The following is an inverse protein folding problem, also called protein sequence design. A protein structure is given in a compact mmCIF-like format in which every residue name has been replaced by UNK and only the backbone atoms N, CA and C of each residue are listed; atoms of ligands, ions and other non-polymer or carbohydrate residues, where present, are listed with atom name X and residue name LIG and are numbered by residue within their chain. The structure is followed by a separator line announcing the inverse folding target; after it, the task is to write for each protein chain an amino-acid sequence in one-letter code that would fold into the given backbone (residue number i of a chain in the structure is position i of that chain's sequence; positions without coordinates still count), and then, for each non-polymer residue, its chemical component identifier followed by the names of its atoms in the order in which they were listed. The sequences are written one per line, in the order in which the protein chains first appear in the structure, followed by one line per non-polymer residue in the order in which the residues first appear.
data_IF_649527098943
#
_entry.id   IF_649527098943
#
_cell.length_a   1.000
_cell.length_b   1.000
_cell.length_c   1.000
_cell.angle_alpha   90.00
_cell.angle_beta   90.00
_cell.angle_gamma   90.00
#
_symmetry.space_group_name_H-M   'P 1'
#
loop_
_entity.id
_entity.type
_entity.pdbx_description
1 polymer ?
#
# COMPACT_ATOMS: atom_id res chain seq x y z
N UNK A 1 2.50 -13.61 -1.82
CA UNK A 1 1.67 -13.78 -0.67
C UNK A 1 0.88 -12.57 -0.70
N UNK A 2 -0.25 -12.28 -0.21
CA UNK A 2 -0.93 -11.42 0.18
C UNK A 2 -1.57 -11.80 1.37
N UNK A 3 -2.13 -11.06 2.18
CA UNK A 3 -2.37 -11.17 3.50
C UNK A 3 -4.03 -10.26 3.54
N UNK A 4 -5.01 -9.99 4.43
CA UNK A 4 -5.91 -9.46 4.53
C UNK A 4 -6.47 -9.28 5.66
N UNK A 5 -6.30 -8.36 6.96
CA UNK A 5 -6.81 -8.31 8.08
C UNK A 5 -7.27 -7.06 8.50
N UNK A 6 -9.02 -7.26 8.77
CA UNK A 6 -9.72 -6.01 8.96
C UNK A 6 -9.43 -6.14 10.89
N UNK A 7 -9.23 -5.21 10.71
CA UNK A 7 -8.68 -4.67 12.07
C UNK A 7 -9.54 -3.34 12.81
N UNK A 8 -10.21 -3.64 14.32
CA UNK A 8 -11.40 -2.52 14.59
C UNK A 8 -12.28 -3.04 15.33
N UNK A 9 -13.06 -2.32 16.06
CA UNK A 9 -14.11 -2.45 16.30
C UNK A 9 -15.17 -2.25 15.81
N UNK A 10 -16.74 -1.75 16.18
CA UNK A 10 -18.10 -1.42 15.71
C UNK A 10 -17.55 0.03 15.35
N UNK A 11 -17.63 0.52 14.32
CA UNK A 11 -17.32 2.17 14.25
C UNK A 11 -15.28 2.68 14.20
N UNK A 12 -15.10 1.47 14.11
CA UNK A 12 -13.90 1.63 13.81
C UNK A 12 -13.17 0.43 12.76
N UNK A 13 -13.36 0.66 11.70
CA UNK A 13 -12.92 0.10 10.78
C UNK A 13 -11.54 0.69 9.77
N UNK A 14 -10.90 -0.32 9.65
CA UNK A 14 -9.94 -0.04 8.75
C UNK A 14 -9.30 -1.38 8.29
N UNK A 15 -8.10 -1.03 7.26
CA UNK A 15 -7.61 -2.75 7.01
C UNK A 15 -6.20 -2.35 6.69
N UNK A 16 -5.73 -3.66 7.36
CA UNK A 16 -4.39 -3.92 7.01
C UNK A 16 -3.55 -4.71 5.89
N UNK A 17 -3.43 -4.51 4.98
CA UNK A 17 -3.08 -5.89 3.98
C UNK A 17 -1.60 -5.92 3.55
N UNK A 18 -1.09 -6.99 3.52
CA UNK A 18 0.81 -7.16 3.52
C UNK A 18 0.36 -8.15 1.38
N UNK A 19 1.16 -7.45 0.90
CA UNK A 19 1.46 -8.07 -0.36
C UNK A 19 2.95 -8.22 -0.96
N UNK A 20 3.09 -9.45 -1.55
CA UNK A 20 3.94 -9.17 -2.48
C UNK A 20 3.78 -8.31 -3.46
N UNK A 21 4.74 -7.43 -4.32
CA UNK A 21 4.37 -6.87 -5.17
C UNK A 21 5.35 -7.34 -6.54
N UNK A 22 4.78 -7.83 -7.95
CA UNK A 22 5.97 -8.31 -8.55
C UNK A 22 5.92 -7.44 -9.66
N UNK A 23 4.22 -6.78 -9.68
CA UNK A 23 4.20 -6.25 -11.08
C UNK A 23 3.21 -4.58 -10.39
N UNK A 24 3.29 -3.62 -11.41
CA UNK A 24 2.60 -2.24 -10.97
C UNK A 24 1.74 -1.78 -12.20
N UNK A 25 0.58 -1.50 -11.91
CA UNK A 25 0.06 -0.48 -13.09
C UNK A 25 0.80 0.97 -13.53
N UNK A 26 0.66 1.02 -15.21
CA UNK A 26 1.29 2.41 -15.27
C UNK A 26 -0.02 3.10 -15.00
N UNK A 27 1.06 4.43 -14.43
CA UNK A 27 -0.04 5.72 -14.27
C UNK A 27 -1.04 6.31 -14.93
N UNK A 28 -0.28 6.42 -16.17
CA UNK A 28 -0.93 6.82 -17.51
C UNK A 28 -1.91 5.90 -18.25
N UNK A 29 -1.39 4.43 -18.24
CA UNK A 29 -2.49 3.44 -18.76
C UNK A 29 -2.98 2.71 -17.82
N UNK A 30 -3.37 2.72 -17.51
CA UNK A 30 -3.56 1.28 -16.12
C UNK A 30 -3.94 0.04 -16.53
N UNK A 31 -4.67 0.08 -17.86
CA UNK A 31 -4.74 -1.04 -18.52
C UNK A 31 -3.39 -2.23 -18.81
N UNK A 32 -2.17 -1.37 -18.57
CA UNK A 32 -0.64 -2.01 -18.84
C UNK A 32 -0.53 -2.26 -17.53
N UNK A 33 0.36 -3.02 -17.25
CA UNK A 33 1.10 -3.70 -16.35
C UNK A 33 2.43 -4.07 -16.37
N UNK A 34 3.23 -3.81 -15.42
CA UNK A 34 4.93 -3.69 -16.30
C UNK A 34 5.22 -4.10 -14.65
N UNK A 35 6.67 -4.67 -14.78
CA UNK A 35 7.41 -5.64 -13.49
C UNK A 35 7.44 -3.94 -12.57
N UNK A 36 7.26 -4.77 -11.50
CA UNK A 36 7.45 -3.58 -10.30
C UNK A 36 9.01 -2.96 -10.57
N UNK A 37 9.09 -2.18 -10.15
CA UNK A 37 10.66 -1.16 -9.93
C UNK A 37 11.80 -1.98 -8.57
N UNK A 38 12.78 -1.85 -8.70
CA UNK A 38 13.63 -2.08 -7.65
C UNK A 38 13.22 -1.06 -6.77
N UNK A 39 13.20 -0.16 -6.92
CA UNK A 39 12.71 1.08 -5.59
C UNK A 39 11.46 1.45 -6.19
N UNK A 40 10.45 0.86 -5.44
CA UNK A 40 9.01 0.76 -5.51
C UNK A 40 8.53 1.99 -4.63
N UNK A 41 9.46 2.57 -3.58
CA UNK A 41 9.34 3.81 -3.21
C UNK A 41 9.29 4.68 -3.55
N UNK A 42 10.31 5.22 -4.60
CA UNK A 42 10.65 6.19 -5.83
C UNK A 42 9.74 6.16 -6.53
N UNK A 43 9.15 4.98 -7.28
CA UNK A 43 7.92 5.00 -7.94
C UNK A 43 6.46 5.74 -7.52
N UNK A 44 6.31 4.89 -6.11
CA UNK A 44 5.48 5.83 -5.27
C UNK A 44 5.31 7.27 -4.93
N UNK A 45 6.53 7.91 -4.69
CA UNK A 45 6.96 9.53 -4.77
C UNK A 45 6.93 9.36 -6.05
N UNK A 46 7.06 9.29 -7.59
CA UNK A 46 7.01 9.65 -8.36
C UNK A 46 5.87 9.84 -8.85
N UNK A 47 4.75 9.18 -8.60
CA UNK A 47 3.26 8.58 -8.96
C UNK A 47 2.41 10.23 -9.47
N UNK A 48 2.03 10.42 -10.54
CA UNK A 48 1.84 11.54 -10.76
C UNK A 48 0.45 11.62 -9.94
N UNK A 49 -0.56 10.86 -9.52
CA UNK A 49 -1.98 10.90 -8.85
C UNK A 49 -1.91 10.47 -7.31
N UNK A 50 -0.32 10.50 -7.21
CA UNK A 50 -0.05 10.26 -5.20
C UNK A 50 0.59 11.07 -4.49
N UNK A 51 0.59 11.71 -3.32
CA UNK A 51 1.34 12.80 -2.61
C UNK A 51 1.57 11.96 -1.20
N UNK A 52 3.11 12.16 -1.47
CA UNK A 52 3.67 11.10 -0.12
C UNK A 52 4.79 11.96 0.68
N UNK A 53 4.62 11.23 1.85
CA UNK A 53 5.56 12.21 3.16
C UNK A 53 6.49 11.89 2.67
N UNK A 54 7.90 12.10 3.21
CA UNK A 54 9.42 11.71 3.46
C UNK A 54 9.58 10.37 3.71
N UNK A 55 9.73 9.51 2.93
CA UNK A 55 10.08 8.56 3.57
C UNK A 55 10.71 8.32 4.71
N UNK A 56 10.47 7.17 5.41
CA UNK A 56 11.45 6.87 6.84
C UNK A 56 11.87 6.18 7.10
N UNK A 57 13.50 5.51 6.73
CA UNK A 57 13.57 4.26 7.29
C UNK A 57 12.86 3.24 8.43
N UNK A 58 13.06 2.33 7.91
CA UNK A 58 12.28 1.02 9.22
C UNK A 58 12.76 0.05 9.07
N UNK A 59 12.56 -1.16 10.11
CA UNK A 59 13.19 -2.50 10.35
C UNK A 59 11.80 -2.96 10.78
N UNK A 60 11.61 -3.90 9.96
CA UNK A 60 10.13 -4.71 10.04
C UNK A 60 11.08 -6.23 10.16
N UNK A 61 10.49 -7.01 11.70
CA UNK A 61 11.03 -8.58 11.43
C UNK A 61 12.30 -8.87 11.12
N UNK A 62 13.62 -7.80 11.19
CA UNK A 62 15.03 -8.24 10.67
C UNK A 62 15.11 -7.40 9.24
N UNK A 63 13.87 -7.09 8.41
CA UNK A 63 13.99 -6.56 6.95
C UNK A 63 14.27 -5.13 7.13
N UNK A 64 15.43 -4.37 6.33
CA UNK A 64 14.88 -3.19 6.07
C UNK A 64 14.32 -2.69 4.92
N UNK A 65 13.64 -1.40 5.66
CA UNK A 65 12.70 -1.09 4.42
C UNK A 65 12.65 0.55 4.97
N UNK A 66 11.66 0.96 4.16
CA UNK A 66 10.94 2.56 4.42
C UNK A 66 9.67 2.88 4.60
N UNK A 67 9.32 3.50 5.51
CA UNK A 67 7.83 3.91 5.47
C UNK A 67 7.77 5.03 4.92
N UNK A 68 5.90 5.36 4.65
CA UNK A 68 5.85 6.82 4.12
C UNK A 68 4.25 6.90 4.15
N UNK A 69 3.43 8.03 4.46
CA UNK A 69 2.19 8.24 4.32
C UNK A 69 2.12 8.65 2.79
N UNK A 70 1.12 8.10 1.82
CA UNK A 70 -0.01 7.94 0.83
C UNK A 70 -1.20 9.09 0.65
N UNK A 71 -1.51 10.06 0.19
CA UNK A 71 -2.76 10.47 -0.39
C UNK A 71 -3.27 10.60 -1.50
N UNK A 72 -3.90 10.14 -2.01
CA UNK A 72 -4.66 10.39 -3.65
C UNK A 72 -4.89 11.98 -3.79
N UNK A 73 -3.94 12.72 -4.52
CA UNK A 73 -3.99 13.69 -5.17
C UNK A 73 -5.35 13.89 -6.07
N UNK A 74 -6.38 15.44 -6.43
CA UNK A 74 -6.90 15.21 -7.24
C UNK A 74 -6.94 14.85 -8.65
N UNK A 75 -8.35 13.54 -8.96
CA UNK A 75 -7.78 12.82 -10.67
C UNK A 75 -8.73 13.66 -11.50
N UNK A 76 -7.55 13.34 -12.54
CA UNK A 76 -8.25 13.93 -13.76
C UNK A 76 -9.54 13.72 -13.96
N UNK A 77 -10.35 14.25 -14.78
CA UNK A 77 -12.29 13.98 -15.39
C UNK A 77 -11.26 12.40 -16.56
N UNK A 78 -10.38 12.67 -17.06
CA UNK A 78 -10.29 11.43 -18.36
C UNK A 78 -9.55 10.56 -17.54
N UNK A 79 -9.01 10.10 -16.26
CA UNK A 79 -8.23 9.23 -15.92
C UNK A 79 -9.55 8.28 -15.54
N UNK A 80 -9.24 6.67 -16.07
CA UNK A 80 -10.32 6.16 -16.15
C UNK A 80 -9.96 4.72 -15.26
N UNK A 81 -9.44 4.65 -14.34
CA UNK A 81 -8.85 3.64 -13.77
C UNK A 81 -9.76 2.00 -13.73
N UNK A 82 -9.32 0.79 -13.34
CA UNK A 82 -9.76 -0.21 -13.50
C UNK A 82 -10.54 -0.65 -12.23
N UNK A 83 -10.25 0.44 -11.29
CA UNK A 83 -10.81 -0.05 -9.61
C UNK A 83 -12.28 0.95 -9.72
N UNK A 84 -12.27 1.44 -10.42
CA UNK A 84 -13.76 2.25 -10.38
C UNK A 84 -13.84 3.83 -10.15
N UNK A 85 -14.71 4.61 -9.80
CA UNK A 85 -14.54 6.17 -9.94
C UNK A 85 -13.46 6.12 -8.77
N UNK A 86 -12.88 7.15 -7.90
CA UNK A 86 -12.22 7.76 -6.82
C UNK A 86 -10.83 7.06 -6.66
N UNK A 87 -10.48 6.20 -7.30
CA UNK A 87 -9.46 5.38 -6.86
C UNK A 87 -8.52 5.02 -7.75
N UNK A 88 -7.17 4.85 -7.40
CA UNK A 88 -5.68 4.63 -8.28
C UNK A 88 -5.57 3.07 -8.10
N UNK A 89 -4.90 2.76 -9.36
CA UNK A 89 -4.59 1.43 -9.68
C UNK A 89 -3.16 1.37 -9.36
N UNK A 90 -2.67 0.79 -8.52
CA UNK A 90 -1.29 0.70 -7.88
C UNK A 90 -0.65 -0.95 -8.28
N UNK A 91 -1.35 -1.94 -8.19
CA UNK A 91 -0.62 -3.43 -7.78
C UNK A 91 -1.78 -4.17 -8.49
N UNK A 92 -1.52 -4.96 -9.46
CA UNK A 92 -2.64 -6.37 -9.88
C UNK A 92 -2.04 -7.06 -8.43
N UNK A 93 -2.90 -8.14 -7.74
CA UNK A 93 -2.41 -9.56 -7.27
C UNK A 93 -2.82 -10.51 -7.69
N UNK A 94 -1.83 -11.86 -7.94
CA UNK A 94 -2.32 -12.76 -7.81
C UNK A 94 -3.17 -13.52 -7.42
N UNK A 95 -3.69 -14.61 -7.95
CA UNK A 95 -5.03 -15.22 -7.51
C UNK A 95 -5.79 -15.26 -6.38
N UNK A 96 -6.67 -14.37 -7.08
CA UNK A 96 -7.91 -13.74 -6.30
C UNK A 96 -7.72 -13.19 -5.13
N UNK A 97 -6.67 -12.90 -5.51
CA UNK A 97 -6.43 -11.59 -4.11
C UNK A 97 -7.24 -9.97 -4.56
N UNK A 98 -7.24 -9.24 -3.73
CA UNK A 98 -7.56 -8.15 -3.86
C UNK A 98 -6.24 -7.41 -4.53
N UNK A 99 -6.70 -6.36 -5.37
CA UNK A 99 -5.55 -5.52 -6.33
C UNK A 99 -4.96 -4.43 -5.29
N UNK A 100 -4.29 -3.76 -5.31
CA UNK A 100 -3.51 -2.71 -4.14
C UNK A 100 -4.01 -1.64 -5.09
N UNK A 101 -5.28 -1.28 -4.27
CA UNK A 101 -5.76 -0.08 -4.84
C UNK A 101 -6.09 1.18 -3.77
N UNK A 102 -5.95 2.16 -4.22
CA UNK A 102 -5.63 3.66 -3.03
C UNK A 102 -6.53 4.21 -3.03
N UNK A 103 -7.64 4.82 -2.40
CA UNK A 103 -9.14 5.62 -2.71
C UNK A 103 -8.90 7.06 -2.19
N UNK A 104 -9.39 7.96 -3.31
CA UNK A 104 -9.66 9.18 -2.82
C UNK A 104 -9.99 9.71 -1.13
N UNK A 105 -9.41 10.49 -0.44
CA UNK A 105 -9.96 11.09 1.21
C UNK A 105 -9.75 9.88 1.89
N UNK A 106 -8.88 8.80 1.83
CA UNK A 106 -8.63 7.93 2.99
C UNK A 106 -6.81 8.09 2.93
N UNK A 107 -6.30 8.79 4.38
CA UNK A 107 -5.03 8.42 4.67
C UNK A 107 -4.74 6.65 4.64
N UNK A 108 -3.52 6.75 4.49
CA UNK A 108 -2.97 5.73 4.29
C UNK A 108 -1.03 5.52 4.84
N UNK A 109 -0.62 4.74 5.73
CA UNK A 109 0.25 4.62 5.85
C UNK A 109 0.78 3.05 5.01
N UNK A 110 1.94 3.58 4.33
CA UNK A 110 2.51 2.27 3.86
C UNK A 110 4.31 2.26 3.98
N UNK A 111 4.56 0.47 4.01
CA UNK A 111 6.00 0.04 4.43
C UNK A 111 6.43 -0.66 3.16
N UNK A 112 7.42 -0.33 2.63
CA UNK A 112 7.94 -1.16 1.49
C UNK A 112 9.53 -2.18 1.97
N UNK A 113 9.59 -3.11 1.96
CA UNK A 113 10.51 -3.85 2.17
C UNK A 113 10.86 -4.35 1.09
N UNK A 114 11.75 -4.11 0.52
CA UNK A 114 12.70 -4.70 -0.86
C UNK A 114 13.23 -5.69 -0.82
N UNK A 115 13.59 -6.49 0.30
CA UNK A 115 13.99 -7.78 0.15
C UNK A 115 13.77 -8.95 1.64
N UNK A 116 12.33 -9.33 1.05
CA UNK A 116 11.52 -10.34 1.65
C UNK A 116 12.34 -11.54 0.93
N UNK A 117 13.16 -12.09 1.51
CA UNK A 117 13.66 -13.62 0.85
C UNK A 117 13.74 -13.36 -0.84
N UNK A 118 14.42 -12.03 -0.95
CA UNK A 118 13.94 -12.00 -2.47
C UNK A 118 12.73 -11.26 -3.40
N UNK A 119 12.05 -11.39 -2.23
CA UNK A 119 10.42 -10.69 -2.64
C UNK A 119 10.42 -9.08 -2.38
N UNK A 120 10.16 -8.55 -3.24
CA UNK A 120 9.48 -7.04 -2.54
C UNK A 120 7.85 -7.26 -2.04
N UNK A 121 7.94 -6.49 -0.30
CA UNK A 121 6.91 -6.71 0.20
C UNK A 121 6.28 -5.50 0.90
N UNK A 122 4.84 -4.89 0.26
CA UNK A 122 4.10 -3.86 0.64
C UNK A 122 2.85 -4.18 2.19
N UNK A 123 3.66 -3.44 2.79
CA UNK A 123 2.36 -3.39 3.87
C UNK A 123 1.66 -2.24 4.07
N UNK A 124 0.68 -2.07 4.38
CA UNK A 124 -0.14 -0.75 4.14
C UNK A 124 -1.56 -1.03 4.99
N UNK A 125 -2.09 0.02 5.50
CA UNK A 125 -3.16 0.36 6.61
C UNK A 125 -3.82 1.61 5.99
N UNK A 126 -5.18 1.26 5.98
CA UNK A 126 -5.37 2.72 5.42
C UNK A 126 -6.89 2.78 6.40
N UNK A 127 -7.26 3.92 6.62
CA UNK A 127 -8.88 4.35 7.54
C UNK A 127 -8.94 5.66 6.80
N UNK A 128 -10.33 6.19 6.90
CA UNK A 128 -10.95 7.17 6.85
C UNK A 128 -10.08 8.16 7.87
N UNK A 129 -10.40 9.71 7.44
CA UNK A 129 -9.28 10.72 8.43
C UNK A 129 -9.72 10.70 9.67
N UNK A 130 -11.28 10.64 10.09
CA UNK A 130 -11.70 10.36 11.09
C UNK A 130 -11.85 9.82 12.39
N UNK A 131 -11.21 8.35 11.56
CA UNK A 131 -10.56 7.55 12.67
C UNK A 131 -9.22 6.69 12.58
N UNK A 132 -8.63 6.95 11.93
CA UNK A 132 -7.37 7.31 11.38
C UNK A 132 -6.62 6.76 12.22
N UNK A 133 -6.29 7.86 12.93
CA UNK A 133 -5.19 7.70 14.09
C UNK A 133 -5.19 6.22 14.88
N UNK A 134 -6.83 6.38 15.54
CA UNK A 134 -6.93 5.29 16.22
C UNK A 134 -6.59 3.77 15.66
N UNK A 135 -7.39 4.08 14.57
CA UNK A 135 -7.17 2.51 13.70
C UNK A 135 -5.18 2.22 13.33
N UNK A 136 -4.66 3.84 13.20
CA UNK A 136 -3.46 3.40 12.96
C UNK A 136 -1.91 2.85 14.13
N UNK A 137 -3.09 3.39 15.40
CA UNK A 137 -2.37 2.86 16.27
C UNK A 137 -2.05 1.49 17.32
N UNK A 138 -3.25 0.55 16.28
CA UNK A 138 -3.57 -0.69 16.36
C UNK A 138 -2.88 -1.60 15.13
N UNK A 139 -2.96 -0.35 14.06
CA UNK A 139 -2.19 -1.48 12.90
C UNK A 139 -0.67 -1.45 13.31
N UNK A 140 -0.23 -0.64 14.44
CA UNK A 140 1.37 -0.55 14.21
C UNK A 140 2.08 -1.62 14.92
N UNK A 141 0.79 -1.64 15.55
CA UNK A 141 1.06 -2.87 17.17
C UNK A 141 1.32 -4.72 15.96
N UNK A 142 0.22 -4.42 15.36
CA UNK A 142 0.82 -5.83 14.41
C UNK A 142 1.81 -5.43 13.55
N UNK A 143 2.09 -4.82 12.98
CA UNK A 143 3.13 -4.49 12.06
C UNK A 143 4.36 -4.39 12.84
N UNK A 144 4.53 -4.24 13.97
CA UNK A 144 6.21 -4.14 14.71
C UNK A 144 5.93 -5.55 15.18
N UNK A 145 5.04 -6.48 15.21
CA UNK A 145 5.20 -8.01 15.60
C UNK A 145 5.30 -9.24 14.37
N UNK A 146 5.39 -8.42 13.35
CA UNK A 146 5.98 -9.09 11.94
C UNK A 146 7.00 -10.32 12.48
N UNK A 147 6.88 -11.42 11.84
CA UNK A 147 7.79 -12.35 12.42
C UNK A 147 7.82 -12.82 10.38
N UNK A 148 8.79 -13.11 9.95
CA UNK A 148 9.17 -13.39 8.50
C UNK A 148 9.55 -15.45 8.39
N UNK A 149 8.73 -16.04 8.41
CA UNK A 149 8.77 -17.73 8.11
C UNK A 149 9.45 -17.74 6.90
N UNK A 150 10.27 -18.51 7.09
CA UNK A 150 10.81 -19.45 5.86
C UNK A 150 9.99 -20.40 5.15
N UNK A 151 9.44 -20.25 4.45
CA UNK A 151 8.70 -21.36 3.90
C UNK A 151 9.61 -22.50 2.64
#
# INVERSE_FOLDING_TARGET
MSAYIELGQQGETGFLTFANVKKVHKPAATYEVVDAPKDLVGWLEHHPYLKTSKPQPVTLGGVKGEQLEVLVKDLPQDYNPLCGPDCVDIAPVSNDQEAAIFRVGNERKVFVLEDVKGDTVMIWFAGSPDTFDTFASKAQKVVDSVKWEVS
#
